data_IF_334000810247
#
_entry.id   IF_334000810247
#
_cell.length_a   1.000
_cell.length_b   1.000
_cell.length_c   1.000
_cell.angle_alpha   90.00
_cell.angle_beta   90.00
_cell.angle_gamma   90.00
#
_symmetry.space_group_name_H-M   'P 1'
#
loop_
_entity.id
_entity.type
_entity.pdbx_description
1 polymer ?
#
# COMPACT_ATOMS: atom_id res chain seq x y z
N UNK A 1 10.11 48.53 18.72
CA UNK A 1 10.52 47.27 19.40
C UNK A 1 10.98 47.77 20.92
N UNK A 2 9.84 47.03 21.63
CA UNK A 2 10.20 47.88 23.25
C UNK A 2 11.75 46.89 24.05
N UNK A 3 12.42 46.89 24.71
CA UNK A 3 13.53 46.66 25.35
C UNK A 3 13.25 45.55 26.16
N UNK A 4 12.19 45.57 26.55
CA UNK A 4 11.58 44.15 27.85
C UNK A 4 11.26 43.52 27.23
N UNK A 5 10.39 43.70 25.79
CA UNK A 5 9.60 42.38 25.33
C UNK A 5 10.53 41.26 24.71
N UNK A 6 11.62 41.96 24.26
CA UNK A 6 13.25 41.43 23.96
C UNK A 6 14.26 40.51 25.12
N UNK A 7 14.07 41.00 26.15
CA UNK A 7 14.50 40.58 27.13
C UNK A 7 13.48 39.20 27.27
N UNK A 8 12.35 39.59 28.19
CA UNK A 8 11.74 38.27 28.49
C UNK A 8 12.00 37.46 26.85
N UNK A 9 11.56 37.55 25.33
CA UNK A 9 11.20 36.66 24.86
C UNK A 9 12.92 35.67 24.72
N UNK A 10 13.81 36.49 25.42
CA UNK A 10 15.49 35.40 25.37
C UNK A 10 15.66 34.84 26.72
N UNK A 11 14.46 35.65 28.05
CA UNK A 11 14.62 35.20 28.92
C UNK A 11 13.34 33.55 29.15
N UNK A 12 12.62 33.75 28.08
CA UNK A 12 11.56 32.46 27.72
C UNK A 12 12.30 31.74 26.99
N UNK A 13 13.23 31.71 26.32
CA UNK A 13 14.26 30.69 25.72
C UNK A 13 15.64 30.15 26.39
N UNK A 14 15.97 30.98 27.39
CA UNK A 14 17.29 30.58 28.08
C UNK A 14 18.35 30.96 27.88
N UNK A 15 18.25 31.36 26.32
CA UNK A 15 19.32 32.33 25.90
C UNK A 15 20.50 33.29 26.40
N UNK A 16 18.89 33.66 26.99
CA UNK A 16 19.62 35.27 28.28
C UNK A 16 18.88 35.66 29.63
N UNK A 17 19.22 35.38 30.70
CA UNK A 17 20.25 34.90 30.65
C UNK A 17 20.57 34.00 30.92
N UNK A 18 21.43 33.09 30.39
CA UNK A 18 22.13 31.75 30.01
C UNK A 18 21.88 30.63 31.03
N UNK A 19 21.01 29.80 30.96
CA UNK A 19 20.28 29.03 31.93
C UNK A 19 20.55 27.41 31.04
N UNK A 20 21.11 26.85 31.17
CA UNK A 20 21.58 25.65 30.59
C UNK A 20 20.61 24.33 30.75
N UNK A 21 20.07 24.46 32.46
CA UNK A 21 19.06 23.46 32.24
C UNK A 21 17.42 23.35 31.61
N UNK A 22 17.44 24.76 31.16
CA UNK A 22 16.05 25.44 30.34
C UNK A 22 16.45 24.69 29.16
N UNK A 23 17.55 25.58 28.29
CA UNK A 23 18.00 24.42 27.27
C UNK A 23 17.54 22.94 27.32
N UNK A 24 18.53 22.75 28.06
CA UNK A 24 18.64 21.02 28.05
C UNK A 24 17.44 19.96 28.37
N UNK A 25 16.21 21.02 29.31
CA UNK A 25 15.24 20.41 29.35
C UNK A 25 14.46 20.18 27.76
N UNK A 26 14.46 21.21 27.22
CA UNK A 26 13.74 21.12 25.90
C UNK A 26 14.18 20.20 24.58
N UNK A 27 15.44 19.65 25.05
CA UNK A 27 16.11 18.59 24.36
C UNK A 27 16.51 17.14 25.07
N UNK A 28 16.06 17.04 26.81
CA UNK A 28 15.70 15.83 27.06
C UNK A 28 14.68 15.34 26.20
N UNK A 29 14.33 14.38 25.49
CA UNK A 29 13.32 14.03 24.55
C UNK A 29 13.32 12.51 25.57
N UNK A 30 12.15 12.67 26.42
CA UNK A 30 11.49 11.46 27.21
C UNK A 30 12.19 10.36 26.24
N UNK A 31 13.16 9.26 27.09
CA UNK A 31 13.42 7.96 26.51
C UNK A 31 12.29 7.97 25.63
N UNK A 32 12.51 6.63 24.84
CA UNK A 32 11.23 5.76 24.38
C UNK A 32 10.25 5.32 24.93
N UNK A 33 9.68 5.45 25.43
CA UNK A 33 8.38 5.24 27.20
C UNK A 33 8.76 3.95 27.18
N UNK A 34 8.99 3.30 27.97
CA UNK A 34 9.36 2.12 28.71
C UNK A 34 7.55 1.34 28.43
N UNK A 35 7.63 0.53 27.58
CA UNK A 35 5.82 -0.06 27.04
C UNK A 35 5.39 0.59 26.13
N UNK A 36 5.80 0.85 25.01
CA UNK A 36 5.58 0.90 23.53
C UNK A 36 5.26 -0.59 22.90
N UNK A 37 4.47 -1.03 22.54
CA UNK A 37 4.21 -2.20 21.51
C UNK A 37 5.65 -2.26 20.63
N UNK A 38 6.36 -3.05 20.39
CA UNK A 38 7.44 -3.12 20.03
C UNK A 38 6.92 -3.57 18.49
N UNK A 39 6.99 -2.87 17.24
CA UNK A 39 6.95 -3.74 16.26
C UNK A 39 8.23 -4.22 15.68
N UNK A 40 8.13 -5.54 16.29
CA UNK A 40 9.20 -6.53 15.66
C UNK A 40 9.09 -6.84 13.90
N UNK A 41 7.80 -6.42 13.20
CA UNK A 41 8.20 -6.21 12.13
C UNK A 41 8.40 -5.13 11.36
N UNK A 42 9.35 -4.10 12.15
CA UNK A 42 9.94 -3.04 10.91
C UNK A 42 11.55 -3.28 11.50
N UNK A 43 12.22 -3.70 10.56
CA UNK A 43 13.65 -4.48 10.42
C UNK A 43 14.53 -3.08 11.01
N UNK A 44 14.62 -1.77 10.42
CA UNK A 44 14.81 -0.56 11.34
C UNK A 44 14.59 -0.10 12.14
N UNK A 45 13.68 -0.59 13.10
CA UNK A 45 13.49 -0.46 14.24
C UNK A 45 14.83 -1.64 15.33
N UNK A 46 14.50 -2.86 14.85
CA UNK A 46 15.67 -4.01 15.53
C UNK A 46 16.87 -3.34 15.41
N UNK A 47 17.23 -2.76 14.16
CA UNK A 47 18.46 -2.46 13.86
C UNK A 47 19.10 -1.32 14.44
N UNK A 48 18.01 -0.38 15.21
CA UNK A 48 18.16 0.79 16.10
C UNK A 48 18.63 0.01 17.39
N UNK A 49 17.99 -0.80 17.66
CA UNK A 49 17.80 -1.46 18.90
C UNK A 49 19.32 -2.31 19.39
N UNK A 50 19.38 -3.17 18.57
CA UNK A 50 20.72 -3.44 18.16
C UNK A 50 22.12 -2.32 18.43
N UNK A 51 21.82 -1.51 17.40
CA UNK A 51 23.09 -0.70 17.47
C UNK A 51 22.86 0.33 18.94
N UNK A 52 21.86 0.46 19.80
CA UNK A 52 21.61 0.99 21.65
C UNK A 52 22.35 -0.12 22.42
N UNK A 53 21.96 -0.90 21.88
CA UNK A 53 22.18 -2.57 23.07
C UNK A 53 23.71 -3.02 23.19
N UNK A 54 24.04 -3.38 22.32
CA UNK A 54 25.39 -3.87 21.29
C UNK A 54 26.77 -3.24 21.25
N UNK A 55 27.64 -3.44 21.49
CA UNK A 55 28.82 -2.93 21.18
C UNK A 55 29.15 -2.62 19.90
N UNK A 56 29.33 -1.44 19.52
CA UNK A 56 29.37 -1.05 18.24
C UNK A 56 30.89 -1.60 17.00
N UNK A 57 31.91 -2.20 17.88
CA UNK A 57 32.97 -2.77 17.47
C UNK A 57 32.71 -4.56 17.77
N UNK A 58 31.55 -5.10 18.23
CA UNK A 58 31.66 -6.18 18.54
C UNK A 58 31.17 -7.01 16.82
N UNK A 59 32.11 -7.81 16.72
CA UNK A 59 31.71 -8.84 15.34
C UNK A 59 30.55 -9.27 15.46
N UNK A 60 29.88 -9.80 16.33
CA UNK A 60 28.66 -10.79 16.66
C UNK A 60 27.69 -9.78 16.60
N UNK A 61 27.83 -8.46 16.62
CA UNK A 61 26.37 -7.40 16.41
C UNK A 61 26.54 -7.06 14.81
N UNK A 62 27.89 -7.01 14.26
CA UNK A 62 27.79 -6.65 13.06
C UNK A 62 27.50 -7.73 11.89
N UNK A 63 27.67 -9.44 12.62
CA UNK A 63 26.38 -10.48 12.20
C UNK A 63 25.18 -10.35 12.13
N UNK A 64 24.74 -9.93 12.99
CA UNK A 64 23.11 -10.14 13.46
C UNK A 64 22.89 -8.83 13.14
N UNK A 65 23.02 -8.03 12.66
CA UNK A 65 22.74 -7.05 11.96
C UNK A 65 22.52 -7.34 10.29
N UNK A 66 23.23 -7.90 9.93
CA UNK A 66 23.55 -8.35 8.76
C UNK A 66 22.40 -9.49 8.15
N UNK A 67 22.31 -10.43 9.28
CA UNK A 67 21.15 -11.38 9.32
C UNK A 67 19.60 -10.93 9.19
N UNK A 68 19.59 -10.03 10.06
CA UNK A 68 17.95 -8.80 9.99
C UNK A 68 17.46 -8.26 9.24
N UNK A 69 18.98 -7.72 8.27
CA UNK A 69 18.83 -6.91 7.11
C UNK A 69 18.72 -7.82 6.09
N UNK A 70 18.73 -9.04 5.80
CA UNK A 70 18.95 -11.02 4.68
C UNK A 70 17.26 -10.42 4.92
N UNK A 71 17.03 -11.21 6.04
CA UNK A 71 15.76 -11.83 6.61
C UNK A 71 14.91 -10.98 6.20
N UNK A 72 15.21 -9.52 6.47
CA UNK A 72 13.78 -8.47 6.07
C UNK A 72 13.88 -8.20 4.60
N UNK A 73 15.10 -8.81 3.66
CA UNK A 73 14.62 -8.19 2.08
C UNK A 73 14.21 -9.79 1.70
N UNK A 74 14.35 -10.80 2.22
CA UNK A 74 13.92 -12.02 1.81
C UNK A 74 11.79 -11.96 2.39
N UNK A 75 11.99 -11.22 3.51
CA UNK A 75 10.63 -11.35 4.01
C UNK A 75 9.56 -10.35 2.74
N UNK A 76 10.35 -9.28 2.56
CA UNK A 76 9.57 -8.23 1.71
C UNK A 76 9.74 -9.33 0.04
N UNK A 77 10.49 -9.80 -0.58
CA UNK A 77 10.60 -10.48 -1.55
C UNK A 77 9.26 -11.53 -1.60
N UNK A 78 9.38 -12.05 -0.91
CA UNK A 78 8.44 -13.19 -0.57
C UNK A 78 6.92 -12.42 -0.88
N UNK A 79 6.30 -11.72 -0.06
CA UNK A 79 5.43 -10.69 0.06
C UNK A 79 4.71 -10.04 -0.95
N UNK A 80 6.09 -9.43 -2.07
CA UNK A 80 5.93 -8.88 -3.17
C UNK A 80 5.72 -9.94 -4.45
N UNK A 81 6.27 -11.31 -4.08
CA UNK A 81 5.86 -12.13 -4.97
C UNK A 81 4.72 -12.98 -4.83
N UNK A 82 4.19 -12.96 -3.56
CA UNK A 82 2.90 -13.31 -3.46
C UNK A 82 2.26 -12.47 -4.22
N UNK A 83 1.84 -11.21 -3.68
CA UNK A 83 0.98 -10.26 -4.12
C UNK A 83 1.22 -10.93 -5.69
N UNK A 84 2.20 -10.86 -6.87
CA UNK A 84 2.19 -10.86 -7.91
C UNK A 84 1.42 -12.06 -8.43
N UNK A 85 1.75 -13.67 -7.53
CA UNK A 85 1.04 -14.58 -8.08
C UNK A 85 -0.79 -14.22 -7.94
N UNK A 86 -1.41 -13.55 -6.90
CA UNK A 86 -2.36 -13.44 -6.54
C UNK A 86 -3.05 -12.40 -7.45
N UNK A 87 -2.18 -11.54 -8.15
CA UNK A 87 -2.49 -10.90 -9.50
C UNK A 87 -2.64 -11.48 -10.65
N UNK A 88 -1.46 -12.46 -10.68
CA UNK A 88 -1.61 -13.34 -12.05
C UNK A 88 -2.57 -14.04 -11.83
N UNK A 89 -2.89 -14.73 -10.61
CA UNK A 89 -4.43 -15.83 -10.73
C UNK A 89 -5.67 -14.94 -11.07
N UNK A 90 -5.63 -13.77 -10.38
CA UNK A 90 -7.04 -12.81 -10.63
C UNK A 90 -7.55 -12.63 -11.96
N UNK A 91 -5.90 -12.03 -12.84
CA UNK A 91 -6.18 -11.51 -14.28
C UNK A 91 -6.60 -12.92 -15.13
N UNK A 92 -5.74 -14.24 -15.09
CA UNK A 92 -6.52 -15.28 -15.29
C UNK A 92 -7.60 -15.93 -15.00
N UNK A 93 -8.09 -15.63 -13.76
CA UNK A 93 -9.56 -15.53 -13.74
C UNK A 93 -10.61 -14.90 -14.05
N UNK A 94 -10.14 -13.62 -14.39
CA UNK A 94 -10.96 -12.59 -15.15
C UNK A 94 -10.69 -12.97 -16.58
N UNK A 95 -9.95 -13.21 -17.31
CA UNK A 95 -9.85 -13.98 -18.29
C UNK A 95 -10.39 -15.23 -19.20
N UNK A 96 -10.74 -15.94 -17.97
CA UNK A 96 -11.49 -17.08 -18.07
C UNK A 96 -12.95 -17.12 -17.53
N UNK A 97 -13.38 -15.64 -17.49
CA UNK A 97 -14.66 -15.45 -17.87
C UNK A 97 -15.09 -15.67 -19.14
N UNK A 98 -16.12 -16.67 -19.86
CA UNK A 98 -16.16 -16.40 -21.00
C UNK A 98 -16.97 -15.16 -21.11
N UNK A 99 -16.24 -14.35 -21.67
CA UNK A 99 -16.57 -12.98 -22.25
C UNK A 99 -18.33 -13.07 -22.82
N UNK A 100 -18.98 -11.95 -22.61
CA UNK A 100 -20.57 -12.19 -22.91
C UNK A 100 -20.41 -11.59 -24.09
N UNK A 101 -20.25 -12.53 -25.42
CA UNK A 101 -20.31 -12.27 -26.66
C UNK A 101 -21.80 -11.49 -27.04
N UNK A 102 -21.90 -10.34 -27.21
CA UNK A 102 -23.46 -9.97 -27.63
C UNK A 102 -23.13 -10.28 -28.72
N UNK A 103 -24.30 -11.14 -29.21
CA UNK A 103 -25.18 -11.13 -30.64
C UNK A 103 -25.19 -10.31 -31.85
N UNK A 104 -24.59 -9.53 -32.23
CA UNK A 104 -25.02 -8.73 -32.64
C UNK A 104 -25.34 -9.37 -33.98
N UNK A 105 -26.51 -9.45 -34.67
CA UNK A 105 -26.75 -9.48 -36.01
C UNK A 105 -26.81 -8.72 -36.84
N UNK A 106 -25.52 -9.72 -37.66
CA UNK A 106 -25.43 -8.99 -39.02
C UNK A 106 -26.46 -9.03 -40.38
N UNK A 107 -26.95 -7.75 -40.86
CA UNK A 107 -28.27 -7.96 -42.24
C UNK A 107 -27.66 -8.89 -42.84
N UNK A 108 -28.85 -9.42 -43.53
CA UNK A 108 -27.73 -10.65 -45.03
C UNK A 108 -27.73 -9.80 -46.04
N UNK A 109 -28.02 -8.45 -46.37
CA UNK A 109 -27.99 -7.74 -47.06
C UNK A 109 -26.64 -7.08 -47.82
N UNK A 110 -25.76 -7.28 -46.67
CA UNK A 110 -24.48 -6.45 -46.76
C UNK A 110 -23.29 -8.02 -46.65
N UNK A 111 -23.10 -8.22 -47.86
CA UNK A 111 -21.71 -9.35 -48.13
C UNK A 111 -20.04 -8.94 -48.21
N UNK A 112 -19.82 -7.28 -47.82
CA UNK A 112 -18.32 -7.05 -48.05
C UNK A 112 -18.07 -5.50 -47.59
N UNK A 113 -17.46 -5.35 -46.15
CA UNK A 113 -16.68 -4.82 -45.54
C UNK A 113 -17.14 -4.16 -44.34
N UNK A 114 -16.58 -3.68 -43.44
CA UNK A 114 -15.81 -3.27 -42.20
C UNK A 114 -17.36 -3.07 -41.69
N UNK A 115 -17.88 -3.95 -40.61
CA UNK A 115 -19.13 -4.24 -40.01
C UNK A 115 -19.46 -2.88 -39.11
N UNK A 116 -19.99 -1.18 -38.97
CA UNK A 116 -19.89 -0.60 -38.38
C UNK A 116 -21.50 -0.75 -37.05
N UNK A 117 -21.42 -0.89 -36.28
CA UNK A 117 -22.10 -1.21 -35.15
C UNK A 117 -22.37 0.01 -34.25
N UNK A 118 -23.93 0.80 -35.05
CA UNK A 118 -24.67 1.84 -34.09
C UNK A 118 -24.61 1.56 -32.65
N UNK A 119 -24.81 2.09 -31.47
CA UNK A 119 -25.06 2.27 -30.62
C UNK A 119 -26.77 1.59 -30.45
N UNK A 120 -27.70 1.94 -31.29
CA UNK A 120 -28.79 1.16 -31.01
C UNK A 120 -28.91 -0.17 -30.80
N UNK A 121 -27.78 -0.66 -31.95
CA UNK A 121 -28.01 -2.05 -32.25
C UNK A 121 -27.52 -2.92 -30.97
N UNK A 122 -26.26 -2.39 -30.28
CA UNK A 122 -25.81 -2.79 -28.87
C UNK A 122 -26.64 -2.71 -28.19
N UNK A 123 -28.29 -1.72 -27.86
CA UNK A 123 -29.14 -2.12 -27.61
C UNK A 123 -29.73 -2.97 -27.43
N UNK A 124 -30.40 -3.51 -28.69
CA UNK A 124 -31.33 -4.36 -29.43
C UNK A 124 -30.55 -5.81 -28.91
N UNK A 125 -28.95 -5.56 -29.03
CA UNK A 125 -28.39 -7.23 -28.65
C UNK A 125 -28.48 -7.62 -27.23
N UNK A 126 -28.55 -6.49 -26.29
CA UNK A 126 -28.95 -6.42 -25.36
C UNK A 126 -29.87 -7.31 -24.44
N UNK A 127 -30.84 -6.11 -25.15
CA UNK A 127 -31.73 -6.71 -24.77
C UNK A 127 -32.22 -8.21 -25.00
N UNK A 128 -32.12 -8.75 -26.05
CA UNK A 128 -32.46 -10.44 -26.56
C UNK A 128 -31.66 -11.46 -25.75
N UNK A 129 -30.21 -10.76 -25.11
CA UNK A 129 -29.74 -11.65 -24.49
C UNK A 129 -30.44 -11.37 -22.92
N UNK A 130 -30.58 -10.61 -22.42
CA UNK A 130 -31.21 -10.12 -21.09
C UNK A 130 -32.75 -11.04 -21.39
N UNK A 131 -33.23 -11.29 -22.39
CA UNK A 131 -34.38 -12.28 -22.50
C UNK A 131 -34.07 -13.54 -22.60
N UNK A 132 -33.34 -14.17 -23.37
CA UNK A 132 -32.53 -15.55 -23.25
C UNK A 132 -31.79 -16.10 -21.76
N UNK A 133 -31.58 -14.70 -20.95
CA UNK A 133 -30.90 -15.43 -19.47
C UNK A 133 -32.19 -15.67 -18.81
N UNK A 134 -33.15 -14.85 -18.86
CA UNK A 134 -34.17 -14.93 -17.98
C UNK A 134 -35.41 -16.34 -18.36
N UNK A 135 -35.18 -16.85 -19.69
CA UNK A 135 -35.34 -17.70 -19.88
C UNK A 135 -34.88 -18.81 -19.75
N UNK A 136 -33.16 -19.01 -20.00
CA UNK A 136 -32.51 -20.08 -19.12
C UNK A 136 -32.88 -20.16 -17.71
N UNK A 137 -32.86 -19.24 -16.96
CA UNK A 137 -33.20 -19.21 -15.53
C UNK A 137 -34.14 -19.61 -14.67
N UNK A 138 -35.39 -19.48 -15.83
CA UNK A 138 -36.67 -19.98 -15.70
C UNK A 138 -36.81 -21.30 -15.63
N UNK A 139 -35.86 -21.89 -17.40
CA UNK A 139 -35.98 -23.64 -17.02
C UNK A 139 -35.07 -24.61 -16.23
N UNK A 140 -33.92 -23.58 -15.52
CA UNK A 140 -33.26 -24.36 -14.71
C UNK A 140 -34.08 -24.37 -12.99
N UNK A 141 -35.18 -23.67 -12.74
CA UNK A 141 -35.71 -24.15 -11.65
C UNK A 141 -37.34 -24.58 -11.37
N UNK A 142 -37.09 -25.51 -12.83
CA UNK A 142 -38.47 -25.94 -12.78
C UNK A 142 -37.73 -27.67 -12.51
#
# INVERSE_FOLDING_TARGET
FKKETILSSWAATGVWPMDKERVLKRFRKDNPREGEPVDLSNWRYMERLLRETANRTSNEARTLSQAIHHMAVQSELLKDENKGLRDALRTKKKHNKKANVLDLQQREEYHGGAVIWSPRKLREACARNKVRQDEEEALLIQ
#
